data_IF_893236366681
#
_entry.id   IF_893236366681
#
_cell.length_a   1.000
_cell.length_b   1.000
_cell.length_c   1.000
_cell.angle_alpha   90.00
_cell.angle_beta   90.00
_cell.angle_gamma   90.00
#
_symmetry.space_group_name_H-M   'P 1'
#
loop_
_entity.id
_entity.type
_entity.pdbx_description
1 polymer ?
#
# COMPACT_ATOMS: atom_id res chain seq x y z
N UNK A 1 12.15 21.08 6.09
CA UNK A 1 10.94 20.50 6.29
C UNK A 1 10.67 19.09 5.80
N UNK A 2 10.40 17.99 6.48
CA UNK A 2 9.65 16.96 6.08
C UNK A 2 8.53 16.40 6.72
N UNK A 3 7.32 16.09 6.20
CA UNK A 3 6.23 15.60 6.71
C UNK A 3 5.20 14.52 5.34
N UNK A 4 5.71 14.93 4.53
CA UNK A 4 5.28 14.33 2.98
C UNK A 4 5.27 13.37 2.45
N UNK A 5 6.56 12.36 2.86
CA UNK A 5 7.27 11.14 1.96
C UNK A 5 6.01 10.27 2.18
N UNK A 6 5.55 9.60 3.51
CA UNK A 6 4.76 8.46 3.70
C UNK A 6 3.23 8.24 2.93
N UNK A 7 2.91 9.61 2.75
CA UNK A 7 1.30 9.34 2.08
C UNK A 7 1.68 9.19 0.53
N UNK A 8 2.89 10.34 0.19
CA UNK A 8 3.35 9.36 -1.64
C UNK A 8 3.32 8.00 -1.77
N UNK A 9 4.39 7.19 -0.88
CA UNK A 9 4.48 6.04 -1.05
C UNK A 9 2.92 5.28 -1.14
N UNK A 10 2.31 5.46 -0.17
CA UNK A 10 0.87 4.35 -0.14
C UNK A 10 0.29 4.78 -1.34
N UNK A 11 -0.14 5.95 -1.87
CA UNK A 11 -0.72 6.65 -3.15
C UNK A 11 -0.25 5.61 -4.48
N UNK A 12 1.29 5.53 -4.22
CA UNK A 12 1.93 5.16 -5.24
C UNK A 12 2.14 3.41 -5.37
N UNK A 13 1.90 2.96 -4.30
CA UNK A 13 2.21 1.44 -4.34
C UNK A 13 0.89 0.93 -4.26
N UNK A 14 -0.50 1.92 -4.44
CA UNK A 14 -1.99 1.41 -4.86
C UNK A 14 -1.79 1.68 -6.63
N UNK A 15 -1.81 2.48 -7.03
CA UNK A 15 -1.84 3.04 -8.05
C UNK A 15 -0.77 1.86 -8.95
N UNK A 16 0.29 1.03 -8.78
CA UNK A 16 1.15 0.52 -9.33
C UNK A 16 0.55 -0.86 -9.07
N UNK A 17 0.21 -1.20 -7.97
CA UNK A 17 -1.11 -3.04 -7.79
C UNK A 17 -2.19 -2.51 -8.84
N UNK A 18 -2.99 -1.85 -8.47
CA UNK A 18 -4.12 -1.19 -9.87
C UNK A 18 -3.55 -1.57 -11.55
N UNK A 19 -2.44 -0.89 -11.94
CA UNK A 19 -1.79 -1.34 -13.32
C UNK A 19 -1.41 -2.76 -12.94
N UNK A 20 -0.96 -3.22 -12.52
CA UNK A 20 -0.46 -4.71 -12.20
C UNK A 20 -1.78 -5.48 -12.25
N UNK A 21 -3.28 -5.63 -11.71
CA UNK A 21 -4.28 -5.88 -11.48
C UNK A 21 -5.23 -5.94 -13.40
N UNK A 22 -4.78 -4.49 -13.52
CA UNK A 22 -5.25 -4.43 -14.96
C UNK A 22 -4.39 -4.88 -16.05
N UNK A 23 -3.39 -5.43 -15.81
CA UNK A 23 -2.57 -5.95 -16.95
C UNK A 23 -2.74 -7.68 -16.71
N UNK A 24 -2.82 -8.07 -15.62
CA UNK A 24 -3.82 -9.24 -15.65
C UNK A 24 -4.87 -9.40 -16.01
N UNK A 25 -5.85 -8.67 -16.05
CA UNK A 25 -7.22 -9.11 -16.55
C UNK A 25 -7.27 -8.81 -18.30
N UNK A 26 -5.98 -7.65 -18.63
CA UNK A 26 -6.28 -7.88 -20.12
C UNK A 26 -6.13 -9.27 -20.63
N UNK A 27 -5.18 -10.13 -19.49
CA UNK A 27 -5.14 -11.29 -20.47
C UNK A 27 -4.38 -11.19 -21.54
N UNK A 28 -3.24 -10.43 -21.97
CA UNK A 28 -2.53 -10.49 -22.75
C UNK A 28 -0.92 -10.75 -22.29
N UNK A 29 -1.10 -11.53 -20.79
CA UNK A 29 0.56 -11.50 -20.42
C UNK A 29 0.66 -12.93 -20.66
N UNK A 30 2.19 -13.31 -21.01
CA UNK A 30 2.56 -14.82 -21.07
C UNK A 30 2.53 -15.43 -19.47
N UNK A 31 2.56 -16.79 -19.63
CA UNK A 31 2.71 -17.52 -18.06
C UNK A 31 3.62 -16.91 -17.23
N UNK A 32 4.99 -16.56 -18.15
CA UNK A 32 6.08 -16.01 -17.02
C UNK A 32 5.35 -14.56 -16.35
N UNK A 33 5.17 -13.71 -17.43
CA UNK A 33 5.11 -12.73 -16.96
C UNK A 33 3.64 -12.21 -15.95
N UNK A 34 2.74 -13.82 -16.04
CA UNK A 34 1.97 -13.66 -15.05
C UNK A 34 1.97 -13.68 -13.60
N UNK A 35 3.20 -14.53 -13.80
CA UNK A 35 4.04 -14.96 -12.59
C UNK A 35 4.87 -13.69 -12.05
N UNK A 36 5.35 -13.09 -12.80
CA UNK A 36 6.17 -11.56 -12.40
C UNK A 36 5.22 -11.08 -11.56
N UNK A 37 4.05 -10.56 -12.72
CA UNK A 37 3.03 -9.11 -12.08
C UNK A 37 1.86 -10.04 -10.74
N UNK A 38 2.28 -11.19 -10.80
CA UNK A 38 1.88 -11.88 -9.24
C UNK A 38 1.84 -11.77 -8.17
N UNK A 39 3.79 -12.20 -8.13
CA UNK A 39 4.24 -11.68 -7.05
C UNK A 39 5.33 -10.25 -6.85
N UNK A 40 4.82 -9.59 -7.90
CA UNK A 40 5.06 -8.24 -7.49
C UNK A 40 3.56 -7.83 -7.04
N UNK A 41 2.19 -7.75 -7.28
CA UNK A 41 1.43 -7.60 -6.65
C UNK A 41 1.23 -8.05 -5.03
N UNK A 42 1.79 -8.94 -5.21
CA UNK A 42 1.63 -10.00 -3.61
C UNK A 42 2.74 -8.60 -2.89
N UNK A 43 3.99 -8.26 -3.28
CA UNK A 43 4.83 -7.45 -2.63
C UNK A 43 4.01 -6.07 -2.32
N UNK A 44 3.39 -5.18 -3.35
CA UNK A 44 2.97 -4.08 -3.27
C UNK A 44 1.52 -3.93 -1.90
N UNK A 45 1.10 -5.44 -2.25
CA UNK A 45 -0.46 -5.49 -1.24
C UNK A 45 -0.01 -5.42 0.10
N UNK A 46 1.19 -6.29 0.39
CA UNK A 46 2.06 -6.30 1.76
C UNK A 46 2.64 -4.84 2.37
N UNK A 47 3.60 -4.38 1.10
CA UNK A 47 3.71 -2.77 1.35
C UNK A 47 2.37 -1.72 1.77
N UNK A 48 1.49 -2.07 1.14
CA UNK A 48 0.51 -0.97 1.23
C UNK A 48 -0.57 -1.64 2.62
N UNK A 49 -0.47 -3.15 2.97
CA UNK A 49 -1.35 -3.30 4.62
C UNK A 49 0.02 -2.78 5.68
N UNK A 50 1.48 -2.98 5.21
CA UNK A 50 2.16 -2.39 6.68
C UNK A 50 2.20 -0.59 6.50
N UNK A 51 1.79 -0.33 5.59
CA UNK A 51 1.61 1.75 5.91
C UNK A 51 0.56 1.87 6.64
N UNK A 52 -1.01 1.00 6.22
CA UNK A 52 -2.20 1.15 6.94
C UNK A 52 -1.90 0.82 8.61
N UNK A 53 -1.36 -0.29 8.69
CA UNK A 53 -1.08 -0.88 10.00
C UNK A 53 -0.30 0.44 10.83
N UNK A 54 0.55 0.71 10.49
CA UNK A 54 1.57 2.31 11.03
C UNK A 54 0.53 3.49 10.94
N UNK A 55 -0.45 3.64 10.24
CA UNK A 55 -0.99 4.79 10.12
C UNK A 55 -2.06 4.51 11.62
N UNK A 56 -2.56 3.15 11.57
CA UNK A 56 -3.66 2.93 12.31
C UNK A 56 -3.21 3.15 13.90
N UNK A 57 -1.59 2.23 14.15
CA UNK A 57 -0.85 2.42 15.22
C UNK A 57 -0.76 3.84 15.25
N UNK A 58 -0.08 4.82 14.42
CA UNK A 58 -0.01 6.27 14.93
C UNK A 58 -1.77 6.54 15.51
N UNK A 59 -2.64 6.67 14.97
CA UNK A 59 -4.05 7.15 15.18
C UNK A 59 -4.29 6.40 16.35
N UNK A 60 -3.99 5.52 16.98
CA UNK A 60 -4.84 5.06 18.17
C UNK A 60 -3.42 5.37 19.22
N UNK A 61 -2.24 5.94 18.78
CA UNK A 61 -1.28 6.31 19.57
C UNK A 61 -1.79 8.40 20.33
N UNK A 62 -2.12 8.56 19.18
CA UNK A 62 -2.56 9.79 19.12
C UNK A 62 -4.49 9.74 20.04
N UNK A 63 -5.09 8.86 20.11
CA UNK A 63 -6.26 8.98 20.41
C UNK A 63 -5.58 8.78 21.64
N UNK A 64 -4.76 7.50 22.64
CA UNK A 64 -4.84 7.67 23.64
C UNK A 64 -3.33 8.78 24.30
N UNK A 65 -2.82 9.30 23.63
CA UNK A 65 -1.99 10.02 23.93
C UNK A 65 -3.58 11.64 24.32
N UNK A 66 -4.23 11.46 23.62
CA UNK A 66 -5.44 13.02 23.44
C UNK A 66 -6.49 12.60 24.39
N UNK A 67 -6.28 11.20 25.00
CA UNK A 67 -7.76 11.20 26.22
C UNK A 67 -7.50 12.07 27.28
N UNK A 68 -6.94 13.07 27.49
CA UNK A 68 -6.79 14.35 28.61
C UNK A 68 -7.94 15.26 27.67
N UNK A 69 -8.63 15.22 26.97
CA UNK A 69 -9.51 16.35 26.21
C UNK A 69 -10.63 15.72 27.04
N UNK A 70 -10.55 15.99 28.44
CA UNK A 70 -12.10 15.73 29.46
C UNK A 70 -11.64 14.75 30.16
#
# INVERSE_FOLDING_TARGET
MPRKKKTTDFEQSLQDLESIVTQMEQGELSLEDSLKAFEEGVSLTRECQNILAQAEQKVQLLMESGGELK
#
